data_IF_591256999515
#
_entry.id   IF_591256999515
#
_cell.length_a   1.000
_cell.length_b   1.000
_cell.length_c   1.000
_cell.angle_alpha   90.00
_cell.angle_beta   90.00
_cell.angle_gamma   90.00
#
_symmetry.space_group_name_H-M   'P 1'
#
loop_
_entity.id
_entity.type
_entity.pdbx_description
1 polymer ?
#
# COMPACT_ATOMS: atom_id res chain seq x y z
N UNK A 1 4.83 -24.00 4.30
CA UNK A 1 5.12 -22.79 4.86
C UNK A 1 3.83 -21.94 5.45
N UNK A 2 3.40 -21.81 6.66
CA UNK A 2 2.31 -20.97 6.79
C UNK A 2 2.76 -20.05 7.24
N UNK A 3 3.12 -19.12 6.39
CA UNK A 3 3.57 -17.64 6.81
C UNK A 3 2.33 -16.25 6.22
N UNK A 4 2.91 -15.42 6.24
CA UNK A 4 2.53 -14.18 5.33
C UNK A 4 3.70 -12.99 4.93
N UNK A 5 3.54 -12.48 4.27
CA UNK A 5 4.21 -10.84 4.70
C UNK A 5 3.49 -9.90 4.45
N UNK A 6 3.84 -9.06 5.33
CA UNK A 6 2.92 -7.98 6.00
C UNK A 6 3.68 -6.33 5.28
N UNK A 7 3.05 -5.74 4.56
CA UNK A 7 3.07 -4.16 3.90
C UNK A 7 2.19 -3.44 4.13
N UNK A 8 2.85 -2.44 4.62
CA UNK A 8 2.37 -0.99 4.95
C UNK A 8 2.51 0.16 3.21
N UNK A 9 1.33 -0.02 2.77
CA UNK A 9 1.53 1.54 1.74
C UNK A 9 0.68 2.65 2.72
N UNK A 10 2.06 3.20 3.41
CA UNK A 10 2.35 4.46 3.70
C UNK A 10 2.18 5.64 2.76
N UNK A 11 0.91 6.06 3.16
CA UNK A 11 0.43 7.30 1.84
C UNK A 11 -0.23 7.97 2.98
N UNK A 12 -0.46 9.40 2.97
CA UNK A 12 -1.11 10.41 3.28
C UNK A 12 -2.52 10.69 2.48
N UNK A 13 -3.66 9.66 3.09
CA UNK A 13 -5.34 9.58 2.08
C UNK A 13 -5.58 11.34 2.25
N UNK A 14 -5.68 12.24 3.25
CA UNK A 14 -6.20 13.68 3.32
C UNK A 14 -5.46 14.51 2.04
N UNK A 15 -3.73 13.98 2.29
CA UNK A 15 -3.19 14.85 1.46
C UNK A 15 -3.30 14.78 -0.50
N UNK A 16 -3.54 13.80 -0.32
CA UNK A 16 -3.71 12.52 -1.67
C UNK A 16 -5.33 13.14 -1.96
N UNK A 17 -6.41 13.64 -1.44
CA UNK A 17 -7.83 13.75 -1.72
C UNK A 17 -7.66 15.42 -2.13
N UNK A 18 -7.10 15.88 -1.12
CA UNK A 18 -6.69 17.68 -1.62
C UNK A 18 -6.27 17.78 -2.50
N UNK A 19 -5.45 17.06 -2.63
CA UNK A 19 -4.07 17.38 -4.27
C UNK A 19 -5.37 16.72 -5.88
N UNK A 20 -6.10 15.66 -5.46
CA UNK A 20 -6.63 15.19 -6.76
C UNK A 20 -7.82 15.84 -6.33
N UNK A 21 -8.53 16.61 -5.67
CA UNK A 21 -9.43 18.14 -5.66
C UNK A 21 -8.90 19.40 -6.20
N UNK A 22 -7.31 19.37 -6.74
CA UNK A 22 -7.20 20.76 -6.99
C UNK A 22 -7.03 22.30 -5.90
N UNK A 23 -6.67 21.32 -5.17
CA UNK A 23 -6.63 22.50 -3.76
C UNK A 23 -4.86 22.82 -3.80
N UNK A 24 -4.79 23.84 -3.72
CA UNK A 24 -3.58 24.85 -3.75
C UNK A 24 -2.51 24.50 -2.82
N UNK A 25 -2.70 24.44 -1.60
CA UNK A 25 -1.82 23.95 -1.01
C UNK A 25 -3.24 22.49 0.23
N UNK A 26 -1.99 21.54 -0.25
CA UNK A 26 -2.50 19.96 0.65
C UNK A 26 -1.66 20.05 1.93
N UNK A 27 -2.41 20.03 2.73
CA UNK A 27 -2.08 19.60 4.17
C UNK A 27 -1.36 18.11 4.38
N UNK A 28 -0.37 17.89 4.72
CA UNK A 28 -0.30 16.47 5.18
C UNK A 28 -1.08 16.94 7.22
N UNK A 29 -1.47 14.99 7.50
CA UNK A 29 -1.79 14.52 8.82
C UNK A 29 -0.69 13.62 9.19
N UNK A 30 -0.05 15.03 9.35
CA UNK A 30 1.24 13.79 10.01
C UNK A 30 0.91 13.79 11.55
N UNK A 31 0.65 14.42 12.42
CA UNK A 31 0.15 13.79 13.61
C UNK A 31 -1.35 12.37 13.81
N UNK A 32 -1.73 12.44 12.57
CA UNK A 32 -2.69 11.26 12.01
C UNK A 32 -1.79 9.70 11.36
N UNK A 33 -0.97 10.21 11.29
CA UNK A 33 -0.11 9.24 10.40
C UNK A 33 0.93 8.56 11.46
N UNK A 34 1.65 9.79 12.91
CA UNK A 34 2.07 9.24 14.00
C UNK A 34 1.41 7.99 14.89
N UNK A 35 0.18 8.37 14.89
CA UNK A 35 -0.85 7.69 15.58
C UNK A 35 -1.11 6.41 14.86
N UNK A 36 -1.65 6.56 13.82
CA UNK A 36 -1.48 5.05 13.15
C UNK A 36 -0.65 3.92 12.87
N UNK A 37 0.47 4.95 13.08
CA UNK A 37 2.12 4.39 12.91
C UNK A 37 2.36 3.58 14.13
N UNK A 38 2.26 3.97 15.12
CA UNK A 38 2.31 3.76 16.77
C UNK A 38 1.22 2.36 16.64
N UNK A 39 -0.04 2.45 16.59
CA UNK A 39 -0.89 1.34 16.38
C UNK A 39 -0.42 -0.07 15.66
N UNK A 40 -0.07 0.43 14.47
CA UNK A 40 0.32 -0.87 13.68
C UNK A 40 1.45 -1.21 14.44
N UNK A 41 2.75 -0.70 14.45
CA UNK A 41 4.05 -1.16 15.55
C UNK A 41 3.31 -1.85 16.72
N UNK A 42 2.69 -1.36 17.59
CA UNK A 42 2.24 -2.18 18.31
C UNK A 42 1.61 -3.24 17.98
N UNK A 43 0.91 -3.78 17.24
CA UNK A 43 0.18 -4.88 17.03
C UNK A 43 1.23 -5.92 16.37
N UNK A 44 2.11 -5.78 15.25
CA UNK A 44 3.57 -6.30 14.90
C UNK A 44 4.17 -6.69 15.95
N UNK A 45 5.08 -5.81 17.14
CA UNK A 45 5.38 -6.06 18.13
C UNK A 45 4.64 -7.82 19.00
N UNK A 46 3.35 -7.40 19.29
CA UNK A 46 2.48 -8.32 19.50
C UNK A 46 2.21 -9.94 19.08
N UNK A 47 2.86 -9.70 17.59
CA UNK A 47 2.76 -10.95 16.68
C UNK A 47 3.46 -11.74 16.54
N UNK A 48 3.28 -13.13 16.46
CA UNK A 48 4.15 -14.12 16.50
C UNK A 48 5.16 -13.85 15.08
N UNK A 49 6.08 -14.13 15.00
CA UNK A 49 6.81 -14.44 13.48
C UNK A 49 8.20 -12.67 13.82
N UNK A 50 8.27 -12.06 12.29
CA UNK A 50 9.44 -11.37 12.29
C UNK A 50 8.58 -9.97 12.45
N UNK A 51 9.01 -9.40 13.01
CA UNK A 51 8.34 -7.58 13.46
C UNK A 51 9.11 -6.68 12.28
N UNK A 52 10.06 -7.06 11.66
CA UNK A 52 10.26 -6.46 10.25
C UNK A 52 9.27 -6.75 9.17
N UNK A 53 8.98 -5.23 9.03
CA UNK A 53 7.97 -5.03 7.78
C UNK A 53 8.55 -4.09 6.73
N UNK A 54 7.77 -4.05 5.42
CA UNK A 54 7.80 -3.25 4.42
C UNK A 54 6.84 -2.13 4.43
N UNK A 55 7.47 -0.66 4.63
CA UNK A 55 6.77 0.71 4.35
C UNK A 55 6.93 0.58 2.69
N UNK A 56 5.64 0.81 1.71
CA UNK A 56 5.70 1.44 1.25
C UNK A 56 5.61 3.03 0.71
N UNK A 57 6.48 3.32 1.00
CA UNK A 57 6.35 5.41 1.30
C UNK A 57 5.99 6.38 0.51
N UNK A 58 5.36 7.12 -0.19
CA UNK A 58 5.33 8.11 -1.09
C UNK A 58 5.64 9.14 -0.91
N UNK A 59 6.94 9.51 -1.80
CA UNK A 59 7.88 10.72 -1.77
C UNK A 59 7.21 11.69 -0.73
N UNK A 60 6.17 11.82 -1.11
CA UNK A 60 5.45 13.13 -0.11
C UNK A 60 5.27 12.98 1.43
N UNK A 61 5.00 11.70 1.86
CA UNK A 61 5.19 11.38 3.25
C UNK A 61 6.10 11.09 3.61
N UNK A 62 7.55 10.60 3.10
CA UNK A 62 8.99 11.36 3.69
C UNK A 62 9.47 12.41 3.41
N UNK A 63 8.82 13.60 3.09
CA UNK A 63 9.37 14.49 2.84
C UNK A 63 8.99 15.11 3.88
N UNK A 64 7.33 15.08 4.65
CA UNK A 64 6.71 16.06 5.79
C UNK A 64 6.94 15.14 6.56
N UNK A 65 7.25 13.53 6.92
CA UNK A 65 7.21 13.07 8.51
C UNK A 65 8.68 12.31 8.18
N UNK A 66 10.15 13.35 8.00
CA UNK A 66 11.16 12.32 7.78
C UNK A 66 11.57 11.75 9.30
N UNK A 67 10.90 12.08 10.28
CA UNK A 67 11.29 11.48 12.06
C UNK A 67 10.38 10.15 11.75
N UNK A 68 8.99 9.75 11.42
CA UNK A 68 8.53 9.00 11.08
C UNK A 68 9.28 7.71 10.05
N UNK A 69 9.62 7.97 8.82
CA UNK A 69 10.58 7.31 8.26
C UNK A 69 11.72 7.03 9.06
N UNK A 70 12.79 7.98 9.85
CA UNK A 70 13.79 7.33 10.15
C UNK A 70 13.66 6.41 11.15
N UNK A 71 12.70 6.54 12.07
CA UNK A 71 12.17 5.94 13.32
C UNK A 71 12.17 4.13 12.40
N UNK A 72 11.38 4.41 11.54
CA UNK A 72 10.71 2.99 10.72
C UNK A 72 12.47 1.78 10.59
N UNK A 73 12.78 3.03 9.75
CA UNK A 73 14.50 2.55 9.17
C UNK A 73 15.13 2.28 10.97
N UNK A 74 15.51 2.86 11.39
CA UNK A 74 16.18 2.38 12.63
C UNK A 74 16.06 1.64 12.99
N UNK A 75 14.90 0.76 13.46
CA UNK A 75 14.26 -0.09 13.90
C UNK A 75 14.19 -1.27 12.71
N UNK A 76 14.53 -1.36 11.91
CA UNK A 76 14.72 -2.58 11.19
C UNK A 76 13.75 -3.14 9.57
N UNK A 77 12.94 -1.92 10.03
CA UNK A 77 11.98 -1.99 8.73
C UNK A 77 12.40 -1.27 7.64
N UNK A 78 11.80 -1.79 6.13
CA UNK A 78 12.28 -1.43 5.16
C UNK A 78 11.25 -0.86 3.98
N UNK A 79 12.19 0.29 3.60
CA UNK A 79 11.05 1.65 3.50
C UNK A 79 11.53 1.15 1.85
N UNK A 80 10.24 1.19 1.02
CA UNK A 80 9.99 0.96 0.09
C UNK A 80 9.11 2.29 -0.96
N UNK A 81 9.31 2.10 -2.23
CA UNK A 81 8.45 3.37 -2.56
C UNK A 81 7.15 3.25 -3.13
N UNK A 82 6.60 4.70 -2.98
CA UNK A 82 4.78 4.28 -3.41
C UNK A 82 4.68 5.29 -4.10
N UNK A 83 5.91 5.61 -5.44
CA UNK A 83 5.74 6.84 -6.15
C UNK A 83 6.36 7.77 -5.79
N UNK A 84 5.81 9.51 -6.15
CA UNK A 84 6.43 10.82 -4.94
C UNK A 84 4.97 10.93 -4.48
N UNK A 85 3.74 11.34 -5.33
CA UNK A 85 2.61 11.20 -4.62
C UNK A 85 1.79 10.16 -5.16
N UNK A 86 0.35 9.95 -4.34
CA UNK A 86 0.30 8.73 -4.78
C UNK A 86 -0.84 8.87 -6.13
N UNK A 87 0.04 8.95 -7.25
CA UNK A 87 -0.88 9.07 -8.78
C UNK A 87 -0.74 7.62 -9.49
N UNK A 88 -1.61 7.42 -9.89
CA UNK A 88 -1.98 5.97 -10.72
C UNK A 88 -0.68 6.27 -12.13
N UNK A 89 0.08 5.29 -11.81
CA UNK A 89 1.19 4.91 -13.19
C UNK A 89 0.29 4.72 -14.83
N UNK A 90 -0.65 3.99 -14.75
CA UNK A 90 -1.59 4.30 -16.02
C UNK A 90 -1.99 5.48 -16.37
N UNK A 91 -1.71 6.84 -15.64
CA UNK A 91 -2.46 7.95 -15.67
C UNK A 91 -1.08 9.10 -16.25
N UNK A 92 0.01 8.32 -16.02
CA UNK A 92 1.22 8.96 -16.21
C UNK A 92 1.84 9.16 -17.69
N UNK A 93 3.04 9.25 -17.95
CA UNK A 93 3.68 9.62 -19.04
C UNK A 93 5.05 9.09 -18.90
N UNK A 94 5.89 8.18 -19.64
CA UNK A 94 6.91 7.83 -19.20
C UNK A 94 8.29 8.63 -18.04
N UNK A 95 8.61 9.90 -19.05
CA UNK A 95 9.05 10.93 -18.71
C UNK A 95 8.91 11.32 -17.10
N UNK A 96 7.55 11.92 -17.08
CA UNK A 96 6.71 12.26 -16.01
C UNK A 96 6.97 11.27 -14.59
N UNK A 97 6.59 9.90 -14.45
CA UNK A 97 6.73 8.65 -13.94
C UNK A 97 8.68 8.38 -13.69
N UNK A 98 9.09 9.26 -14.16
CA UNK A 98 10.58 8.36 -14.66
C UNK A 98 10.88 8.93 -13.17
N UNK A 99 10.68 10.70 -13.53
CA UNK A 99 11.23 11.80 -12.89
C UNK A 99 10.79 11.77 -10.95
N UNK A 100 9.41 11.18 -11.36
CA UNK A 100 9.08 11.22 -9.99
C UNK A 100 9.30 9.88 -9.09
N UNK A 101 9.77 8.94 -9.74
CA UNK A 101 10.41 7.96 -8.82
C UNK A 101 11.53 8.41 -8.48
N UNK A 102 12.71 8.60 -9.55
CA UNK A 102 13.76 9.51 -9.01
C UNK A 102 13.71 10.46 -7.76
N UNK A 103 12.89 11.58 -8.04
CA UNK A 103 12.57 12.44 -7.00
C UNK A 103 12.11 11.75 -5.44
N UNK A 104 11.28 10.98 -5.55
CA UNK A 104 10.66 10.13 -4.48
C UNK A 104 12.05 9.29 -4.21
N UNK A 105 12.19 8.46 -4.16
CA UNK A 105 13.94 7.78 -4.34
C UNK A 105 14.86 8.61 -3.54
N UNK A 106 15.42 9.68 -3.79
CA UNK A 106 16.11 10.97 -3.21
C UNK A 106 15.69 10.99 -1.77
N UNK A 107 14.47 11.71 -2.04
CA UNK A 107 13.80 12.06 -0.11
C UNK A 107 13.47 10.80 0.21
N UNK A 108 12.99 9.63 -0.08
CA UNK A 108 13.41 8.37 0.85
C UNK A 108 14.92 8.30 1.61
N UNK A 109 15.58 8.10 0.72
CA UNK A 109 17.05 7.38 0.60
C UNK A 109 17.33 8.30 1.95
N UNK A 110 17.36 9.69 1.89
CA UNK A 110 17.41 11.05 2.74
C UNK A 110 17.07 10.43 4.07
N UNK A 111 15.61 10.67 4.02
CA UNK A 111 14.93 10.57 5.45
C UNK A 111 14.81 9.15 5.94
N UNK A 112 15.26 8.12 4.93
CA UNK A 112 15.29 6.73 6.15
C UNK A 112 17.07 6.50 6.26
N UNK A 113 17.69 6.71 5.50
CA UNK A 113 19.53 6.85 5.19
C UNK A 113 19.55 5.54 4.84
N UNK A 114 18.83 4.57 4.26
CA UNK A 114 18.67 3.08 3.05
C UNK A 114 18.92 3.23 1.82
N UNK A 115 19.34 2.65 1.18
CA UNK A 115 18.47 2.66 -0.42
C UNK A 115 17.23 1.85 0.02
N UNK A 116 16.52 2.42 -1.60
CA UNK A 116 15.22 1.83 -1.42
C UNK A 116 15.04 0.98 -2.48
N UNK A 117 14.74 -0.65 -2.01
CA UNK A 117 14.72 -1.58 -3.21
C UNK A 117 13.44 -2.12 -3.80
N UNK A 118 12.68 -1.74 -3.26
CA UNK A 118 11.32 -2.04 -3.31
C UNK A 118 10.31 -0.95 -4.29
N UNK A 119 9.43 -1.33 -5.23
CA UNK A 119 8.25 -0.63 -5.00
C UNK A 119 7.07 -0.85 -5.20
N UNK A 120 6.04 -0.30 -5.12
CA UNK A 120 4.23 -0.53 -5.86
C UNK A 120 4.08 0.80 -5.87
N UNK A 121 2.96 0.36 -7.01
CA UNK A 121 2.65 1.52 -8.15
C UNK A 121 1.09 1.79 -7.06
N UNK A 122 1.03 2.97 -6.90
CA UNK A 122 -0.35 3.50 -6.24
C UNK A 122 -1.84 2.70 -6.82
N UNK A 123 -2.52 2.56 -6.02
CA UNK A 123 -3.90 1.75 -6.34
C UNK A 123 -3.62 0.46 -7.20
N UNK A 124 -2.56 -0.09 -7.46
CA UNK A 124 -1.91 -1.57 -7.90
C UNK A 124 -2.17 -0.75 -9.65
N UNK A 125 -1.80 0.67 -10.00
CA UNK A 125 -2.60 1.09 -11.07
C UNK A 125 -1.71 0.77 -12.68
N UNK A 126 -0.75 -0.51 -12.52
CA UNK A 126 -0.44 -1.43 -13.71
C UNK A 126 -0.74 -2.38 -13.99
N UNK A 127 -0.12 -3.25 -15.56
CA UNK A 127 -0.46 -4.35 -15.62
C UNK A 127 0.28 -4.47 -16.37
N UNK A 128 0.29 -6.07 -16.98
CA UNK A 128 1.87 -6.66 -17.80
C UNK A 128 1.48 -5.83 -19.19
N UNK A 129 0.61 -4.96 -19.75
CA UNK A 129 0.81 -4.27 -20.87
C UNK A 129 1.53 -2.92 -20.80
N UNK A 130 1.22 -2.62 -20.05
CA UNK A 130 2.69 -1.28 -19.21
C UNK A 130 3.99 -1.29 -19.47
N UNK A 131 4.71 -2.13 -20.35
CA UNK A 131 5.70 -2.20 -20.39
C UNK A 131 7.01 -1.26 -19.74
N UNK A 132 6.65 -0.03 -20.32
CA UNK A 132 7.38 0.79 -20.01
C UNK A 132 7.23 1.33 -19.00
N UNK A 133 6.51 1.09 -17.86
CA UNK A 133 6.57 1.45 -16.21
C UNK A 133 7.44 0.58 -15.81
N UNK A 134 7.50 -0.86 -16.39
CA UNK A 134 8.67 -1.89 -16.07
C UNK A 134 9.94 -1.65 -16.54
N UNK A 135 9.93 -1.33 -17.28
CA UNK A 135 11.31 -0.72 -17.91
C UNK A 135 11.85 0.15 -16.85
N UNK A 136 10.95 1.17 -16.54
CA UNK A 136 11.25 2.61 -15.71
C UNK A 136 11.48 2.09 -14.27
N UNK A 137 10.93 1.01 -13.79
CA UNK A 137 11.16 0.39 -12.66
C UNK A 137 12.29 -0.56 -12.54
N UNK A 138 12.47 -1.53 -13.14
CA UNK A 138 13.81 -2.55 -13.15
C UNK A 138 15.09 -1.32 -13.20
N UNK A 139 15.42 -0.30 -13.89
CA UNK A 139 16.35 0.74 -13.55
C UNK A 139 16.59 1.31 -12.33
N UNK A 140 15.84 0.62 -11.38
CA UNK A 140 15.99 1.51 -9.86
C UNK A 140 15.43 0.55 -9.03
N UNK A 141 14.78 -0.42 -8.96
CA UNK A 141 14.34 -1.25 -8.17
C UNK A 141 14.85 -2.45 -8.61
N UNK A 142 14.96 -3.60 -7.27
CA UNK A 142 15.07 -5.12 -7.17
C UNK A 142 14.31 -5.73 -7.37
N UNK A 143 12.58 -5.31 -6.79
CA UNK A 143 11.45 -5.64 -6.54
C UNK A 143 10.47 -5.05 -7.12
N UNK A 144 9.48 -5.25 -7.16
CA UNK A 144 7.82 -5.03 -7.59
C UNK A 144 7.20 -5.46 -6.77
N UNK A 145 5.90 -4.74 -6.48
CA UNK A 145 4.78 -5.62 -5.85
C UNK A 145 3.64 -4.78 -6.16
N UNK A 146 3.54 -4.66 -7.36
CA UNK A 146 2.17 -3.63 -7.95
C UNK A 146 1.37 -4.52 -8.54
N UNK A 147 1.33 -6.27 -9.53
CA UNK A 147 0.67 -6.69 -10.02
C UNK A 147 -0.51 -7.36 -8.79
N UNK A 148 -1.55 -7.57 -9.42
CA UNK A 148 -2.45 -8.52 -8.30
C UNK A 148 -2.75 -9.53 -9.62
N UNK A 149 -2.92 -10.82 -9.13
CA UNK A 149 -2.63 -12.13 -9.66
C UNK A 149 -3.82 -12.60 -9.32
N UNK A 150 -5.23 -13.23 -10.31
CA UNK A 150 -5.90 -14.11 -9.72
C UNK A 150 -4.47 -15.42 -10.36
N UNK A 151 -5.49 -16.33 -9.04
CA UNK A 151 -4.37 -17.68 -8.97
C UNK A 151 -3.87 -18.51 -10.06
N UNK A 152 -4.97 -18.14 -11.45
CA UNK A 152 -4.75 -19.01 -12.85
C UNK A 152 -3.86 -18.08 -13.60
N UNK A 153 -3.07 -17.09 -12.99
CA UNK A 153 -2.13 -16.07 -14.16
C UNK A 153 -0.64 -15.90 -13.76
N UNK A 154 -0.42 -16.23 -12.18
CA UNK A 154 0.95 -16.73 -11.58
C UNK A 154 1.21 -17.52 -11.33
N UNK A 155 2.07 -18.21 -11.46
CA UNK A 155 2.19 -20.04 -11.37
C UNK A 155 3.19 -19.92 -10.38
N UNK A 156 3.63 -18.58 -9.25
CA UNK A 156 5.00 -18.91 -8.72
C UNK A 156 4.44 -17.88 -7.79
N UNK A 157 4.56 -17.93 -6.52
CA UNK A 157 4.49 -16.34 -5.60
C UNK A 157 5.57 -15.76 -5.78
N UNK A 158 6.62 -15.89 -6.43
CA UNK A 158 7.75 -14.59 -7.30
C UNK A 158 7.66 -15.00 -8.75
N UNK A 159 7.35 -13.78 -9.41
CA UNK A 159 7.03 -14.15 -11.13
C UNK A 159 8.46 -13.26 -11.27
N UNK A 160 9.74 -13.93 -12.24
CA UNK A 160 11.00 -12.94 -12.77
C UNK A 160 10.50 -12.20 -13.91
N UNK A 161 10.09 -11.34 -13.78
CA UNK A 161 9.69 -10.32 -15.33
C UNK A 161 10.89 -9.86 -15.98
N UNK A 162 10.98 -10.67 -16.98
CA UNK A 162 11.98 -10.56 -18.25
C UNK A 162 11.85 -9.19 -18.78
N UNK A 163 11.78 -8.03 -18.62
CA UNK A 163 11.90 -6.84 -18.85
C UNK A 163 13.04 -6.79 -19.75
N UNK A 164 12.43 -5.86 -21.36
CA UNK A 164 13.16 -5.54 -22.34
C UNK A 164 14.15 -5.11 -21.98
N UNK A 165 15.73 -5.48 -22.48
CA UNK A 165 17.18 -5.52 -21.52
C UNK A 165 17.24 -6.37 -20.91
N UNK A 166 18.40 -5.96 -19.99
CA UNK A 166 19.85 -7.07 -19.11
C UNK A 166 18.98 -6.73 -17.84
N UNK A 167 17.88 -6.35 -17.51
CA UNK A 167 17.80 -6.33 -16.05
C UNK A 167 16.38 -7.11 -15.92
N UNK A 168 16.62 -8.06 -14.64
CA UNK A 168 15.61 -8.69 -14.11
C UNK A 168 15.12 -7.68 -13.38
N UNK A 169 13.41 -7.47 -12.82
CA UNK A 169 13.06 -7.12 -11.88
C UNK A 169 11.93 -8.65 -11.15
N UNK A 170 12.37 -8.80 -10.11
CA UNK A 170 11.48 -9.72 -8.82
C UNK A 170 10.05 -9.11 -8.55
N UNK A 171 9.18 -9.51 -9.23
CA UNK A 171 7.46 -9.40 -8.36
C UNK A 171 7.39 -9.92 -7.73
N UNK A 172 6.26 -9.62 -6.51
CA UNK A 172 5.32 -10.42 -5.78
C UNK A 172 4.18 -9.39 -5.56
N UNK A 173 3.61 -10.36 -6.47
CA UNK A 173 2.46 -10.09 -6.81
C UNK A 173 1.65 -10.09 -5.57
N UNK A 174 0.12 -9.32 -5.74
CA UNK A 174 -0.82 -9.23 -4.16
C UNK A 174 -2.04 -10.43 -4.83
N UNK A 175 -2.39 -11.03 -4.09
CA UNK A 175 -3.21 -12.49 -4.42
C UNK A 175 -4.73 -11.95 -4.23
N UNK A 176 -5.11 -11.64 -5.53
CA UNK A 176 -6.63 -12.01 -6.17
C UNK A 176 -7.34 -12.70 -6.51
N UNK A 177 -8.71 -12.77 -5.65
CA UNK A 177 -9.44 -13.77 -6.46
C UNK A 177 -10.60 -13.52 -7.25
N UNK A 178 -10.80 -14.05 -8.50
CA UNK A 178 -11.35 -13.67 -9.51
C UNK A 178 -13.08 -14.21 -9.02
N UNK A 179 -13.93 -13.07 -8.48
CA UNK A 179 -15.22 -13.65 -8.08
C UNK A 179 -16.28 -13.28 -9.70
N UNK A 180 -16.36 -14.20 -9.92
CA UNK A 180 -18.14 -14.99 -10.99
C UNK A 180 -16.99 -14.48 -12.45
N UNK A 181 -15.69 -14.42 -12.29
CA UNK A 181 -15.01 -14.36 -13.82
C UNK A 181 -14.44 -13.12 -14.33
N UNK A 182 -15.38 -11.84 -13.74
CA UNK A 182 -15.93 -10.71 -13.80
C UNK A 182 -14.87 -9.42 -12.38
N UNK A 183 -14.59 -9.64 -11.60
CA UNK A 183 -14.28 -9.01 -10.96
C UNK A 183 -12.72 -9.55 -9.43
N UNK A 184 -12.19 -9.18 -9.69
CA UNK A 184 -11.13 -9.04 -8.98
C UNK A 184 -10.99 -8.72 -7.55
N UNK A 185 -10.76 -9.37 -6.64
CA UNK A 185 -11.22 -9.15 -5.36
C UNK A 185 -9.71 -9.36 -4.46
N UNK A 186 -8.87 -8.16 -4.16
CA UNK A 186 -7.99 -7.82 -3.45
C UNK A 186 -8.34 -8.35 -1.92
N UNK A 187 -8.24 -9.68 -1.59
CA UNK A 187 -8.84 -10.39 -0.42
C UNK A 187 -7.99 -9.91 0.73
N UNK A 188 -7.07 -9.80 0.45
CA UNK A 188 -6.23 -9.99 1.67
C UNK A 188 -5.51 -8.25 1.98
N UNK A 189 -6.18 -7.24 1.85
CA UNK A 189 -5.52 -5.83 2.09
C UNK A 189 -6.92 -4.77 1.89
N UNK A 190 -6.67 -3.67 2.37
CA UNK A 190 -7.71 -2.54 2.01
C UNK A 190 -8.96 -2.97 2.35
N UNK A 191 -10.01 -2.19 1.80
CA UNK A 191 -11.35 -2.19 2.65
C UNK A 191 -11.99 -3.49 2.40
N UNK A 192 -11.54 -4.59 1.88
CA UNK A 192 -11.72 -6.03 1.71
C UNK A 192 -11.49 -6.98 2.98
N UNK A 193 -10.18 -6.38 3.81
CA UNK A 193 -9.73 -6.82 4.72
C UNK A 193 -10.68 -6.67 5.96
N UNK A 194 -10.92 -5.48 5.84
CA UNK A 194 -11.80 -4.54 6.79
C UNK A 194 -13.05 -5.25 7.23
N UNK A 195 -13.81 -5.49 5.58
CA UNK A 195 -15.54 -5.98 5.46
C UNK A 195 -15.59 -7.46 5.24
N UNK A 196 -15.21 -7.98 5.11
CA UNK A 196 -14.54 -9.61 4.98
C UNK A 196 -14.97 -10.44 6.15
N UNK A 197 -15.42 -10.93 6.81
CA UNK A 197 -15.73 -12.20 7.66
C UNK A 197 -14.12 -12.79 7.49
N UNK A 198 -13.82 -12.55 9.32
CA UNK A 198 -12.42 -13.18 9.69
C UNK A 198 -11.81 -15.39 8.86
N UNK A 199 -12.98 -15.75 9.28
CA UNK A 199 -13.03 -16.87 8.80
C UNK A 199 -13.04 -17.07 6.86
N UNK A 200 -13.45 -16.00 6.29
CA UNK A 200 -13.07 -16.04 4.71
C UNK A 200 -12.17 -15.73 4.04
N UNK A 201 -11.18 -14.45 5.20
CA UNK A 201 -9.74 -14.11 5.08
C UNK A 201 -8.74 -15.39 4.98
N UNK A 202 -9.12 -16.04 6.22
CA UNK A 202 -8.33 -17.10 6.36
C UNK A 202 -8.48 -18.43 5.44
N UNK A 203 -9.57 -18.59 4.76
CA UNK A 203 -10.09 -19.90 3.91
C UNK A 203 -9.01 -19.42 2.81
N UNK A 204 -9.19 -18.40 2.33
CA UNK A 204 -8.63 -17.36 0.56
C UNK A 204 -6.84 -17.72 0.93
N UNK A 205 -6.66 -16.88 2.33
CA UNK A 205 -5.15 -17.49 2.74
C UNK A 205 -4.85 -18.89 2.48
N UNK A 206 -5.24 -19.61 3.08
CA UNK A 206 -5.02 -21.54 3.17
C UNK A 206 -4.53 -21.69 1.60
N UNK A 207 -6.09 -21.20 0.83
CA UNK A 207 -5.90 -21.42 -0.70
C UNK A 207 -4.77 -20.75 -1.24
N UNK A 208 -4.43 -19.36 -1.02
CA UNK A 208 -3.31 -18.91 -1.79
C UNK A 208 -2.06 -19.75 -1.63
N UNK A 209 -1.82 -20.08 0.03
CA UNK A 209 -0.84 -21.07 -0.10
C UNK A 209 -0.69 -22.27 -0.70
N UNK A 210 -2.17 -23.24 -0.45
CA UNK A 210 -2.27 -23.88 -1.53
C UNK A 210 -2.25 -24.22 -2.68
N UNK A 211 -2.23 -23.22 -3.39
CA UNK A 211 -1.66 -22.87 -5.27
C UNK A 211 -0.23 -21.98 -5.27
N UNK A 212 0.76 -22.20 -3.86
CA UNK A 212 2.08 -22.07 -4.11
C UNK A 212 2.19 -20.37 -3.66
N UNK A 213 0.80 -19.69 -3.74
CA UNK A 213 1.19 -18.29 -3.40
C UNK A 213 1.41 -17.49 -1.89
N UNK A 214 2.75 -17.39 -1.10
CA UNK A 214 2.87 -16.51 -0.19
C UNK A 214 1.57 -15.10 -0.09
N UNK A 215 0.71 -15.72 0.88
CA UNK A 215 -0.23 -14.46 1.04
C UNK A 215 0.43 -13.11 1.73
N UNK A 216 0.45 -12.18 0.82
CA UNK A 216 1.08 -10.66 1.37
C UNK A 216 -0.44 -10.14 1.84
N UNK A 217 -0.36 -9.74 3.11
CA UNK A 217 -0.88 -8.39 3.49
C UNK A 217 -0.43 -7.02 3.50
N UNK A 218 -1.73 -6.56 2.83
CA UNK A 218 -1.72 -5.21 2.81
C UNK A 218 -1.97 -3.87 3.77
N UNK A 219 -1.98 -3.19 3.84
CA UNK A 219 -3.00 -2.27 5.12
C UNK A 219 -2.56 -0.78 4.85
N UNK A 220 -3.09 0.54 5.39
CA UNK A 220 -2.89 1.85 4.96
C UNK A 220 -3.32 2.49 6.91
N UNK A 221 -2.24 3.53 7.03
CA UNK A 221 -2.11 4.06 8.37
C UNK A 221 -3.62 4.67 8.42
N UNK A 222 -4.38 4.90 7.71
CA UNK A 222 -5.59 5.43 7.97
C UNK A 222 -6.98 4.55 8.64
N UNK A 223 -6.36 3.42 8.26
CA UNK A 223 -7.26 1.74 8.78
C UNK A 223 -7.34 1.98 10.13
N UNK A 224 -6.14 2.54 10.90
CA UNK A 224 -5.91 2.27 11.78
C UNK A 224 -6.47 3.21 12.95
N UNK A 225 -7.16 4.60 12.26
CA UNK A 225 -7.73 5.57 13.13
C UNK A 225 -9.42 4.97 12.96
N UNK A 226 -9.99 6.07 13.72
CA UNK A 226 -11.80 5.36 13.97
C UNK A 226 -12.40 6.72 14.22
N UNK A 227 -11.72 8.18 14.12
CA UNK A 227 -12.60 8.83 14.60
C UNK A 227 -12.33 10.06 13.31
N UNK A 228 -11.70 11.86 13.17
CA UNK A 228 -11.84 12.21 11.87
C UNK A 228 -10.53 13.04 11.36
N UNK A 229 -9.20 12.13 12.19
CA UNK A 229 -7.83 12.22 11.81
C UNK A 229 -7.33 12.80 10.30
N UNK A 230 -7.69 11.89 9.35
CA UNK A 230 -7.76 12.18 8.22
C UNK A 230 -8.69 12.56 7.01
N UNK A 231 -9.58 12.58 7.90
CA UNK A 231 -11.06 13.11 7.66
C UNK A 231 -10.97 14.89 6.89
N UNK A 232 -11.74 15.02 5.85
CA UNK A 232 -12.22 16.06 5.22
C UNK A 232 -12.71 16.56 5.61
N UNK A 233 -13.47 17.77 6.42
CA UNK A 233 -14.56 18.29 6.48
C UNK A 233 -15.06 19.05 5.65
N UNK A 234 -16.80 18.98 5.83
CA UNK A 234 -17.36 20.65 5.18
C UNK A 234 -16.47 21.45 4.54
N UNK A 235 -15.98 22.19 6.21
CA UNK A 235 -15.48 23.54 5.47
C UNK A 235 -14.26 23.35 4.62
N UNK A 236 -12.97 22.08 4.57
CA UNK A 236 -12.43 21.45 3.76
C UNK A 236 -12.81 21.63 2.18
N UNK A 237 -13.70 20.84 2.06
CA UNK A 237 -14.21 20.81 0.94
C UNK A 237 -15.30 21.47 0.72
N UNK A 238 -15.51 22.82 0.67
CA UNK A 238 -16.36 24.15 0.23
C UNK A 238 -16.05 24.57 -0.52
N UNK A 239 -15.12 24.45 -1.45
CA UNK A 239 -14.73 24.77 -3.06
C UNK A 239 -15.20 24.07 -4.08
N UNK A 240 -16.04 22.60 -3.58
CA UNK A 240 -15.95 21.57 -4.69
C UNK A 240 -17.50 21.53 -4.97
N UNK A 241 -18.02 21.43 -6.29
CA UNK A 241 -19.43 21.11 -6.41
C UNK A 241 -20.21 20.24 -5.49
N UNK A 242 -21.46 20.69 -4.72
CA UNK A 242 -22.39 19.38 -3.71
C UNK A 242 -22.21 18.63 -4.21
N UNK A 243 -22.39 17.97 -5.18
CA UNK A 243 -22.08 16.09 -6.08
C UNK A 243 -21.17 16.10 -6.01
N UNK A 244 -19.95 15.98 -5.83
CA UNK A 244 -18.49 15.88 -5.46
C UNK A 244 -18.48 15.85 -4.40
N UNK A 245 -18.86 16.54 -3.33
CA UNK A 245 -19.06 16.68 -2.07
C UNK A 245 -19.25 15.34 -1.44
N UNK A 246 -20.24 15.39 -1.93
CA UNK A 246 -21.33 14.41 -1.25
C UNK A 246 -20.75 12.70 -1.90
N UNK A 247 -20.19 12.36 -2.69
CA UNK A 247 -19.44 11.61 -3.59
C UNK A 247 -18.53 11.63 -2.57
N UNK A 248 -17.19 12.52 -2.13
CA UNK A 248 -16.66 12.38 -1.34
C UNK A 248 -16.39 11.99 0.27
N UNK A 249 -17.63 12.54 0.31
CA UNK A 249 -18.25 11.93 2.47
C UNK A 249 -18.89 10.93 2.05
N UNK A 250 -19.09 9.99 1.20
CA UNK A 250 -19.48 8.93 1.04
C UNK A 250 -18.16 8.04 1.09
N UNK A 251 -17.19 8.38 0.18
CA UNK A 251 -16.05 7.76 0.02
C UNK A 251 -15.31 8.03 1.17
N UNK A 252 -14.64 8.78 1.59
CA UNK A 252 -13.99 9.18 3.31
C UNK A 252 -14.74 8.06 4.03
N UNK A 253 -15.88 7.95 4.46
CA UNK A 253 -16.64 6.90 5.09
C UNK A 253 -16.62 5.60 5.10
N UNK A 254 -16.31 4.95 3.64
CA UNK A 254 -15.89 3.94 3.50
C UNK A 254 -14.55 3.56 3.78
N UNK A 255 -13.30 4.43 3.45
CA UNK A 255 -12.24 4.29 3.23
C UNK A 255 -11.51 4.24 5.00
N UNK A 256 -11.86 5.69 5.68
CA UNK A 256 -11.51 5.73 7.30
C UNK A 256 -11.92 5.52 8.33
N UNK A 257 -13.38 4.97 8.09
CA UNK A 257 -14.42 3.96 9.40
C UNK A 257 -15.00 3.28 9.11
N UNK A 258 -15.15 3.18 8.28
CA UNK A 258 -15.91 1.51 7.89
C UNK A 258 -14.70 0.47 7.93
N UNK A 259 -15.41 -0.26 9.41
CA UNK A 259 -15.04 -1.68 9.62
C UNK A 259 -13.48 -1.41 10.16
N UNK A 260 -12.64 -0.24 10.27
CA UNK A 260 -11.52 0.04 11.22
C UNK A 260 -11.44 -0.15 12.62
N UNK A 261 -12.50 0.01 13.24
CA UNK A 261 -12.50 -1.02 14.59
C UNK A 261 -12.27 -2.34 15.37
N UNK A 262 -12.70 -3.23 14.32
CA UNK A 262 -11.91 -4.54 14.21
C UNK A 262 -10.97 -4.89 13.35
N UNK A 263 -10.65 -3.65 12.66
CA UNK A 263 -8.99 -4.28 11.98
C UNK A 263 -8.18 -4.42 13.03
N UNK A 264 -8.00 -4.09 14.16
CA UNK A 264 -6.36 -4.71 14.54
C UNK A 264 -6.67 -6.01 15.50
N UNK A 265 -7.83 -6.49 15.99
CA UNK A 265 -8.04 -7.52 16.41
C UNK A 265 -8.26 -9.07 15.05
N UNK A 266 -8.65 -8.59 13.93
CA UNK A 266 -8.45 -9.29 12.83
C UNK A 266 -7.40 -9.21 12.59
N UNK A 267 -6.70 -8.42 12.35
CA UNK A 267 -4.72 -8.43 11.69
C UNK A 267 -4.13 -9.32 12.82
N UNK A 268 -4.15 -8.97 14.31
CA UNK A 268 -3.57 -9.53 15.19
C UNK A 268 -4.13 -11.39 15.19
N UNK A 269 -5.21 -11.84 15.33
CA UNK A 269 -5.58 -13.04 14.38
C UNK A 269 -5.28 -13.62 12.89
N UNK A 270 -5.24 -12.55 12.28
CA UNK A 270 -4.44 -13.23 10.70
C UNK A 270 -3.09 -13.48 10.95
N UNK A 271 -2.03 -12.73 12.15
CA UNK A 271 -0.79 -12.90 12.14
C UNK A 271 -0.72 -13.95 13.21
N UNK A 272 -1.34 -14.52 14.37
CA UNK A 272 -1.15 -15.61 14.92
C UNK A 272 -1.69 -16.56 14.18
N UNK A 273 -2.23 -16.98 12.74
CA UNK A 273 -2.44 -18.09 12.18
C UNK A 273 -1.29 -18.45 10.94
N UNK A 274 -0.97 -17.14 10.33
CA UNK A 274 -0.13 -16.86 9.31
C UNK A 274 1.30 -15.42 10.02
N UNK A 275 2.28 -16.31 10.66
CA UNK A 275 3.13 -14.89 10.93
C UNK A 275 3.61 -14.92 10.22
N UNK A 276 4.20 -13.41 10.63
CA UNK A 276 4.73 -12.47 9.61
C UNK A 276 6.25 -13.33 9.68
N UNK A 277 6.95 -13.25 7.79
CA UNK A 277 8.18 -13.79 7.45
C UNK A 277 9.41 -12.80 7.26
#
# INVERSE_FOLDING_TARGET
MNGCFLSVDLEDFSYNLQRSLGMENPVSRSLAMNLSIERIIRVIEEAPGSNNITFFSTGQVARDNKDIIKYLSDNGHEIGCHNYYHDNVNQSNRVDFSKALDDAIDIISQSSGQPVYGFRAPNFSIDLSDQWAFEEISKRFLYDSSLTSSVKECLNSTTELKIFGDNSLIEFPVFSYKFLSKINIRVIGGTFLKILPLKIIIQLMHKAVSEGFLPLVYIHPYEFLYDDEFWLSNKDLACIPLKKKIYWQVRQNQWLKMGNKGLIKKLSKILEIFPNQ
#
